data_IF_409077638828
#
_entry.id   IF_409077638828
#
_cell.length_a   1.000
_cell.length_b   1.000
_cell.length_c   1.000
_cell.angle_alpha   90.00
_cell.angle_beta   90.00
_cell.angle_gamma   90.00
#
_symmetry.space_group_name_H-M   'P 1'
#
loop_
_entity.id
_entity.type
_entity.pdbx_description
1 polymer ?
#
# COMPACT_ATOMS: atom_id res chain seq x y z
N UNK A 1 68.28 -59.43 -59.65
CA UNK A 1 67.78 -60.08 -58.59
C UNK A 1 67.03 -59.04 -58.09
N UNK A 2 65.41 -59.73 -57.86
CA UNK A 2 64.37 -58.59 -57.62
C UNK A 2 64.37 -58.02 -56.18
N UNK A 3 63.68 -56.67 -55.99
CA UNK A 3 63.98 -55.99 -54.74
C UNK A 3 62.40 -56.29 -54.76
N UNK A 4 61.99 -56.37 -53.60
CA UNK A 4 60.13 -56.96 -52.76
C UNK A 4 60.18 -55.61 -51.41
N UNK A 5 59.43 -54.36 -52.33
CA UNK A 5 58.19 -53.84 -51.03
C UNK A 5 58.69 -53.95 -49.46
N UNK A 6 57.97 -52.81 -48.79
CA UNK A 6 57.22 -52.33 -48.20
C UNK A 6 57.02 -50.75 -47.84
N UNK A 7 55.54 -50.63 -48.55
CA UNK A 7 55.34 -48.84 -47.65
C UNK A 7 54.48 -49.27 -46.59
N UNK A 8 54.90 -48.14 -45.88
CA UNK A 8 54.03 -47.43 -44.52
C UNK A 8 53.77 -46.47 -45.10
N UNK A 9 52.39 -46.07 -44.99
CA UNK A 9 51.18 -44.57 -45.35
C UNK A 9 51.22 -44.28 -43.88
N UNK A 10 52.06 -43.02 -43.71
CA UNK A 10 51.82 -42.13 -42.00
C UNK A 10 50.27 -41.23 -42.31
N UNK A 11 49.56 -41.30 -41.67
CA UNK A 11 48.12 -40.81 -41.91
C UNK A 11 48.66 -38.91 -40.91
N UNK A 12 47.86 -37.74 -41.27
CA UNK A 12 48.72 -37.18 -40.24
C UNK A 12 46.96 -36.39 -40.26
N UNK A 13 46.58 -36.57 -38.84
CA UNK A 13 45.65 -36.27 -38.27
C UNK A 13 46.06 -35.09 -37.38
N UNK A 14 45.51 -34.07 -38.46
CA UNK A 14 45.62 -32.50 -37.53
C UNK A 14 44.17 -32.35 -36.38
N UNK A 15 44.58 -32.11 -35.21
CA UNK A 15 43.92 -31.97 -34.35
C UNK A 15 43.31 -30.10 -34.20
N UNK A 16 42.18 -29.91 -34.81
CA UNK A 16 41.90 -28.40 -34.83
C UNK A 16 41.32 -28.43 -33.36
N UNK A 17 42.07 -27.57 -32.60
CA UNK A 17 41.57 -27.29 -31.09
C UNK A 17 40.98 -26.04 -31.26
N UNK A 18 39.13 -26.79 -31.39
CA UNK A 18 37.95 -24.97 -31.22
C UNK A 18 38.48 -24.79 -29.62
N UNK A 19 38.49 -23.42 -29.99
CA UNK A 19 38.74 -22.67 -28.40
C UNK A 19 37.54 -22.08 -27.99
N UNK A 20 36.54 -22.71 -26.98
CA UNK A 20 35.06 -22.18 -26.81
C UNK A 20 36.01 -21.15 -25.82
N UNK A 21 35.33 -19.77 -26.65
CA UNK A 21 35.27 -18.64 -25.87
C UNK A 21 33.59 -18.73 -25.70
N UNK A 22 33.19 -19.00 -24.65
CA UNK A 22 32.08 -18.74 -23.49
C UNK A 22 32.11 -17.17 -23.43
N UNK A 23 31.86 -16.08 -24.18
CA UNK A 23 31.30 -14.73 -23.36
C UNK A 23 30.04 -15.10 -22.87
N UNK A 24 29.74 -15.33 -21.51
CA UNK A 24 28.66 -15.07 -21.00
C UNK A 24 28.44 -13.25 -20.72
N UNK A 25 28.16 -12.34 -21.84
CA UNK A 25 27.43 -11.61 -21.75
C UNK A 25 26.27 -11.76 -21.05
N UNK A 26 26.44 -11.21 -19.79
CA UNK A 26 25.27 -10.22 -19.03
C UNK A 26 24.82 -9.45 -19.26
N UNK A 27 24.14 -9.53 -20.20
CA UNK A 27 23.55 -8.33 -21.03
C UNK A 27 22.37 -7.78 -19.64
N UNK A 28 23.38 -6.95 -18.99
CA UNK A 28 22.34 -5.80 -18.42
C UNK A 28 21.47 -5.64 -19.60
N UNK A 29 19.72 -5.91 -19.65
CA UNK A 29 19.11 -4.90 -20.61
C UNK A 29 18.92 -3.38 -20.25
N UNK A 30 19.07 -3.09 -21.53
CA UNK A 30 19.01 -1.75 -21.65
C UNK A 30 18.04 -1.08 -20.46
N UNK A 31 18.08 -0.37 -19.74
CA UNK A 31 17.05 0.41 -18.87
C UNK A 31 16.27 1.22 -19.61
N UNK A 32 15.52 0.59 -20.56
CA UNK A 32 15.27 1.84 -22.24
C UNK A 32 13.54 2.71 -21.35
N UNK A 33 13.61 3.99 -21.18
CA UNK A 33 12.38 4.84 -20.82
C UNK A 33 11.57 4.07 -21.13
N UNK A 34 10.27 3.63 -20.15
CA UNK A 34 9.19 3.80 -20.63
C UNK A 34 8.55 4.47 -21.12
N UNK A 35 7.89 4.65 -22.40
CA UNK A 35 6.65 5.30 -22.77
C UNK A 35 5.50 5.41 -21.91
N UNK A 36 4.57 6.94 -21.96
CA UNK A 36 3.40 7.10 -21.21
C UNK A 36 2.56 5.29 -21.16
N UNK A 37 2.51 5.08 -22.49
CA UNK A 37 1.07 4.06 -23.00
C UNK A 37 1.99 3.10 -22.31
N UNK A 38 3.63 2.67 -22.66
CA UNK A 38 4.06 1.03 -21.82
C UNK A 38 4.04 1.41 -20.46
N UNK A 39 3.76 2.30 -19.77
CA UNK A 39 3.96 2.29 -18.07
C UNK A 39 2.21 1.82 -17.88
N UNK A 40 1.81 2.64 -18.64
CA UNK A 40 0.18 2.27 -18.27
C UNK A 40 -0.11 0.74 -18.65
N UNK A 41 0.47 0.09 -19.82
CA UNK A 41 0.48 -1.30 -19.99
C UNK A 41 0.83 -2.16 -18.98
N UNK A 42 1.82 -1.78 -18.39
CA UNK A 42 2.69 -2.30 -16.90
C UNK A 42 1.91 -2.07 -15.72
N UNK A 43 1.18 -1.02 -16.24
CA UNK A 43 0.27 -0.77 -14.47
C UNK A 43 -0.81 -1.48 -14.96
N UNK A 44 -1.40 -1.70 -15.84
CA UNK A 44 -2.39 -2.42 -16.07
C UNK A 44 -2.00 -4.06 -15.80
N UNK A 45 -0.70 -4.70 -16.26
CA UNK A 45 -0.43 -6.05 -15.69
C UNK A 45 -0.23 -6.05 -14.20
N UNK A 46 0.06 -4.87 -13.68
CA UNK A 46 0.36 -5.02 -12.12
C UNK A 46 -0.37 -5.09 -11.20
N UNK A 47 -1.80 -4.41 -11.62
CA UNK A 47 -3.30 -4.31 -10.78
C UNK A 47 -3.85 -5.79 -11.27
N UNK A 48 -3.30 -6.56 -12.39
CA UNK A 48 -4.11 -7.51 -12.50
C UNK A 48 -2.89 -8.87 -11.79
N UNK A 49 -2.26 -8.88 -11.61
CA UNK A 49 -1.07 -9.75 -10.92
C UNK A 49 -1.04 -9.70 -9.54
N UNK A 50 -1.27 -8.60 -9.36
CA UNK A 50 -1.43 -8.10 -7.58
C UNK A 50 -2.60 -8.45 -6.95
N UNK A 51 -3.53 -8.79 -8.01
CA UNK A 51 -5.19 -8.91 -7.65
C UNK A 51 -5.78 -8.05 -6.93
N UNK A 52 -5.48 -6.74 -7.51
CA UNK A 52 -6.05 -5.72 -6.88
C UNK A 52 -7.56 -5.40 -6.86
N UNK A 53 -8.26 -6.00 -8.13
CA UNK A 53 -9.95 -6.39 -8.13
C UNK A 53 -10.11 -7.04 -7.20
N UNK A 54 -9.50 -8.41 -6.40
CA UNK A 54 -10.04 -9.40 -5.69
C UNK A 54 -10.47 -8.52 -4.41
N UNK A 55 -9.96 -7.22 -3.78
CA UNK A 55 -10.36 -6.95 -2.62
C UNK A 55 -11.09 -5.54 -3.38
N UNK A 56 -10.42 -4.53 -3.87
CA UNK A 56 -11.49 -3.19 -4.48
C UNK A 56 -12.71 -3.25 -5.37
N UNK A 57 -12.78 -4.14 -6.00
CA UNK A 57 -14.07 -4.83 -6.76
C UNK A 57 -14.97 -5.52 -6.38
N UNK A 58 -16.36 -4.51 -5.38
CA UNK A 58 -17.32 -5.40 -5.09
C UNK A 58 -17.83 -6.14 -5.59
N UNK A 59 -18.39 -7.69 -4.71
CA UNK A 59 -19.08 -8.93 -5.68
C UNK A 59 -20.53 -8.28 -5.58
N UNK A 60 -20.93 -8.84 -6.60
CA UNK A 60 -22.97 -8.85 -6.62
C UNK A 60 -23.30 -9.89 -7.02
N UNK A 61 -23.72 -10.76 -5.94
CA UNK A 61 -23.99 -12.31 -6.76
C UNK A 61 -22.76 -13.28 -6.64
N UNK A 62 -22.09 -12.88 -5.93
CA UNK A 62 -20.92 -13.72 -5.82
C UNK A 62 -20.11 -13.74 -6.79
N UNK A 63 -20.11 -12.88 -7.71
CA UNK A 63 -19.40 -12.40 -8.91
C UNK A 63 -18.96 -11.10 -8.56
N UNK A 64 -17.60 -10.62 -8.93
CA UNK A 64 -17.02 -9.42 -9.43
C UNK A 64 -17.89 -8.25 -10.27
N UNK A 65 -18.34 -7.35 -9.40
CA UNK A 65 -19.32 -6.47 -10.19
C UNK A 65 -18.40 -5.43 -11.12
N UNK A 66 -17.98 -5.76 -12.13
CA UNK A 66 -17.01 -4.91 -12.86
C UNK A 66 -17.93 -3.50 -13.46
N UNK A 67 -19.26 -3.31 -12.64
CA UNK A 67 -19.94 -2.06 -13.06
C UNK A 67 -19.25 -0.37 -12.01
N UNK A 68 -18.60 -1.33 -11.03
CA UNK A 68 -17.92 -0.92 -9.82
C UNK A 68 -16.67 -1.38 -9.65
N UNK A 69 -15.95 -1.27 -10.90
CA UNK A 69 -14.97 -1.83 -10.77
C UNK A 69 -13.47 -1.08 -10.32
N UNK A 70 -12.90 -1.53 -8.92
CA UNK A 70 -12.00 -0.58 -8.09
C UNK A 70 -12.40 0.29 -7.19
N UNK A 71 -14.19 0.25 -7.09
CA UNK A 71 -14.67 1.48 -6.23
C UNK A 71 -14.81 1.18 -4.80
N UNK A 72 -13.96 -0.07 -4.36
CA UNK A 72 -13.75 -0.40 -2.77
C UNK A 72 -15.67 -0.83 -2.40
N UNK A 73 -15.56 -0.37 -0.70
CA UNK A 73 -16.77 -0.81 -0.21
C UNK A 73 -17.96 -0.01 -0.84
N UNK A 74 -19.38 -0.64 -1.13
CA UNK A 74 -20.37 0.43 -1.64
C UNK A 74 -20.81 1.11 -0.30
N UNK A 75 -20.78 2.59 0.00
CA UNK A 75 -21.25 3.06 0.48
C UNK A 75 -22.75 3.18 0.72
N UNK A 76 -23.38 2.57 0.25
CA UNK A 76 -25.10 2.12 0.12
C UNK A 76 -25.22 0.98 1.00
N UNK A 77 -24.03 0.10 1.33
CA UNK A 77 -24.05 -1.63 1.93
C UNK A 77 -23.75 -0.75 3.35
N UNK A 78 -24.38 -0.91 4.26
CA UNK A 78 -24.13 -0.89 5.63
C UNK A 78 -23.98 -1.43 6.14
N UNK A 79 -22.88 -1.83 7.13
CA UNK A 79 -22.13 -2.70 8.45
C UNK A 79 -22.67 -2.19 9.58
N UNK A 80 -23.84 -2.71 10.13
CA UNK A 80 -23.64 -1.67 11.33
C UNK A 80 -23.53 -2.34 12.51
N UNK A 81 -23.16 -3.53 12.32
CA UNK A 81 -21.98 -4.53 13.44
C UNK A 81 -20.82 -5.41 12.75
N UNK A 82 -20.01 -5.56 13.39
CA UNK A 82 -18.93 -6.62 13.67
C UNK A 82 -19.65 -8.10 13.47
N UNK A 83 -19.91 -8.98 13.11
CA UNK A 83 -20.56 -10.10 13.55
C UNK A 83 -19.78 -10.70 14.19
N UNK A 84 -19.92 -11.76 15.00
CA UNK A 84 -19.52 -12.48 16.16
C UNK A 84 -18.47 -13.31 15.56
N UNK A 85 -17.00 -13.05 15.98
CA UNK A 85 -15.92 -13.87 15.40
C UNK A 85 -15.91 -14.82 16.04
N UNK A 86 -15.68 -16.07 15.20
CA UNK A 86 -15.17 -17.34 16.28
C UNK A 86 -13.99 -17.03 16.92
N UNK A 87 -14.44 -17.61 18.60
CA UNK A 87 -13.46 -17.56 19.34
C UNK A 87 -11.92 -17.36 19.19
N UNK A 88 -11.25 -16.27 18.71
CA UNK A 88 -9.94 -16.19 18.85
C UNK A 88 -9.82 -15.17 18.08
N UNK A 89 -8.67 -15.29 16.91
CA UNK A 89 -8.36 -14.51 15.70
C UNK A 89 -9.34 -14.85 14.51
N UNK A 90 -10.47 -15.29 14.27
CA UNK A 90 -11.42 -15.73 13.49
C UNK A 90 -11.47 -14.21 12.86
N UNK A 91 -11.83 -14.29 11.20
CA UNK A 91 -12.68 -12.93 10.33
C UNK A 91 -13.57 -13.53 10.32
N UNK A 92 -14.94 -12.57 9.85
CA UNK A 92 -15.78 -12.87 8.93
C UNK A 92 -15.63 -11.80 7.63
N UNK A 93 -16.12 -12.24 6.42
CA UNK A 93 -16.05 -11.16 5.08
C UNK A 93 -17.49 -11.26 4.77
N UNK A 94 -17.72 -9.92 4.28
CA UNK A 94 -19.26 -9.35 3.80
C UNK A 94 -19.26 -9.47 2.39
N UNK A 95 -20.33 -10.11 2.08
CA UNK A 95 -20.47 -10.83 0.49
C UNK A 95 -20.68 -10.02 -0.95
N UNK A 96 -20.10 -8.85 -0.61
CA UNK A 96 -19.72 -7.96 -0.78
C UNK A 96 -17.70 -7.88 -1.33
N UNK A 97 -17.56 -8.85 -0.56
CA UNK A 97 -15.99 -9.34 -0.61
C UNK A 97 -14.98 -7.91 0.18
N UNK A 98 -15.77 -6.73 0.17
CA UNK A 98 -15.26 -5.42 0.96
C UNK A 98 -14.91 -5.06 2.09
N UNK A 99 -15.66 -6.26 3.06
CA UNK A 99 -15.79 -5.69 4.78
C UNK A 99 -15.11 -6.71 5.18
N UNK A 100 -14.38 -6.40 6.17
CA UNK A 100 -13.61 -7.77 7.27
C UNK A 100 -13.97 -7.24 8.40
N UNK A 101 -14.75 -8.40 9.23
CA UNK A 101 -14.70 -7.63 10.55
C UNK A 101 -13.75 -9.18 11.47
N UNK A 102 -13.07 -8.13 12.04
CA UNK A 102 -12.56 -9.09 13.42
C UNK A 102 -12.49 -8.82 14.59
N UNK A 103 -11.23 -9.24 15.56
CA UNK A 103 -11.03 -8.63 16.89
C UNK A 103 -10.94 -6.86 17.09
N UNK A 104 -10.20 -6.79 15.69
CA UNK A 104 -9.87 -5.46 15.49
C UNK A 104 -11.44 -3.95 14.84
N UNK A 105 -12.21 -4.55 14.93
CA UNK A 105 -13.50 -3.72 14.45
C UNK A 105 -13.88 -4.67 12.84
N UNK A 106 -14.51 -3.57 12.37
CA UNK A 106 -14.70 -3.52 11.07
C UNK A 106 -13.68 -3.11 9.86
N UNK A 107 -12.96 -3.40 8.92
CA UNK A 107 -11.69 -2.62 7.66
C UNK A 107 -12.64 -2.69 6.84
N UNK A 108 -12.50 -1.37 6.26
CA UNK A 108 -13.42 -1.71 4.47
C UNK A 108 -11.99 -1.28 3.59
N UNK A 109 -12.88 -1.89 2.41
CA UNK A 109 -11.85 -1.94 0.86
C UNK A 109 -11.93 -0.41 0.45
N UNK A 110 -10.86 0.56 0.31
CA UNK A 110 -11.09 1.71 -0.14
C UNK A 110 -11.20 2.05 -1.73
N UNK A 111 -11.47 3.15 -2.07
CA UNK A 111 -12.01 3.60 -3.43
C UNK A 111 -10.21 3.65 -4.15
N UNK A 112 -10.35 2.94 -5.37
CA UNK A 112 -8.86 3.45 -6.53
C UNK A 112 -9.46 3.40 -7.56
N UNK A 113 -10.77 4.36 -7.69
CA UNK A 113 -11.22 4.65 -8.80
C UNK A 113 -10.42 6.05 -9.10
N UNK A 114 -10.52 7.09 -9.87
CA UNK A 114 -10.49 8.06 -10.28
C UNK A 114 -11.16 9.57 -9.71
N UNK A 115 -12.28 8.64 -9.09
CA UNK A 115 -12.88 9.67 -8.49
C UNK A 115 -12.63 10.56 -7.25
N UNK A 116 -13.08 11.71 -6.72
CA UNK A 116 -12.05 12.32 -5.96
C UNK A 116 -12.73 11.64 -4.62
N UNK A 117 -13.22 10.65 -4.19
CA UNK A 117 -13.54 9.86 -3.21
C UNK A 117 -12.11 8.76 -3.19
N UNK A 118 -12.07 8.61 -4.60
CA UNK A 118 -10.60 7.63 -4.70
C UNK A 118 -9.30 8.28 -5.14
N UNK A 119 -8.82 7.93 -5.50
CA UNK A 119 -7.00 8.32 -5.66
C UNK A 119 -6.97 9.63 -6.33
N UNK A 120 -8.13 9.89 -7.08
CA UNK A 120 -7.80 11.03 -7.76
C UNK A 120 -7.38 12.03 -7.66
N UNK A 121 -7.26 12.53 -6.63
CA UNK A 121 -6.41 13.17 -5.82
C UNK A 121 -5.14 13.26 -5.33
N UNK A 122 -4.95 11.92 -5.64
CA UNK A 122 -3.11 11.65 -5.13
C UNK A 122 -2.12 11.75 -6.19
N UNK A 123 -1.21 12.75 -5.41
CA UNK A 123 0.49 12.63 -6.44
C UNK A 123 0.46 11.52 -6.86
N UNK A 124 0.92 11.21 -7.63
CA UNK A 124 1.78 9.78 -7.78
C UNK A 124 2.83 8.81 -6.44
N UNK A 125 3.94 9.85 -6.31
CA UNK A 125 4.98 9.91 -5.19
C UNK A 125 3.80 9.53 -4.18
N UNK A 126 2.44 9.82 -3.92
CA UNK A 126 1.82 9.46 -2.94
C UNK A 126 1.63 7.83 -3.00
N UNK A 127 0.48 7.72 -4.23
CA UNK A 127 1.10 6.39 -4.33
C UNK A 127 1.96 5.04 -4.23
N UNK A 128 2.82 5.81 -4.87
CA UNK A 128 3.99 4.74 -5.03
C UNK A 128 4.77 4.51 -3.09
N UNK A 129 4.52 5.73 -2.10
CA UNK A 129 4.83 5.74 -0.79
C UNK A 129 4.09 4.97 -0.19
N UNK A 130 2.39 4.95 0.02
CA UNK A 130 1.23 3.70 -0.05
C UNK A 130 1.39 2.22 -0.75
N UNK A 131 1.70 1.79 -1.65
CA UNK A 131 2.50 0.66 -1.91
C UNK A 131 3.59 0.29 -1.52
N UNK A 132 4.65 0.90 -1.38
CA UNK A 132 5.98 0.48 -1.27
C UNK A 132 6.36 0.45 0.60
N UNK A 133 5.55 1.82 1.46
CA UNK A 133 6.03 2.13 2.77
C UNK A 133 4.88 2.05 3.54
N UNK A 134 3.82 1.34 3.11
CA UNK A 134 2.53 1.29 3.97
C UNK A 134 1.82 2.51 4.35
N UNK A 135 2.04 3.85 4.07
CA UNK A 135 1.99 5.00 4.63
C UNK A 135 0.39 4.95 4.06
N UNK A 136 -0.48 5.42 4.65
CA UNK A 136 -1.65 5.91 4.25
C UNK A 136 -1.56 7.68 3.62
N UNK A 137 -1.90 7.64 2.08
CA UNK A 137 -1.87 8.55 1.24
C UNK A 137 -0.47 8.93 1.07
N UNK A 138 -0.02 8.07 1.21
CA UNK A 138 1.95 7.96 0.91
C UNK A 138 2.82 9.18 1.79
N UNK A 139 1.95 9.50 2.88
CA UNK A 139 2.10 10.76 4.18
C UNK A 139 3.15 10.22 4.76
N UNK A 140 4.46 10.69 4.68
CA UNK A 140 5.66 10.41 5.87
C UNK A 140 4.83 11.92 7.04
N UNK A 141 3.55 12.37 7.17
CA UNK A 141 3.04 13.21 7.39
C UNK A 141 1.56 12.73 8.24
N UNK A 142 1.44 13.10 9.98
CA UNK A 142 0.24 12.71 10.27
C UNK A 142 -0.83 13.50 9.56
N UNK A 143 -2.12 13.53 10.55
CA UNK A 143 -3.31 14.33 9.73
C UNK A 143 -3.34 15.80 10.08
N UNK A 144 -2.20 16.34 10.25
CA UNK A 144 -1.62 17.90 10.78
C UNK A 144 -0.71 18.17 9.98
N UNK A 145 -0.08 17.55 8.84
CA UNK A 145 0.63 17.85 7.88
C UNK A 145 2.00 17.59 8.72
N UNK A 146 2.43 16.91 10.17
CA UNK A 146 3.25 17.04 10.72
C UNK A 146 4.53 15.88 10.38
N UNK A 147 5.72 15.76 9.92
CA UNK A 147 6.67 14.77 9.48
C UNK A 147 6.38 13.98 10.72
N UNK A 148 6.56 12.45 9.85
CA UNK A 148 6.33 11.26 10.67
C UNK A 148 7.48 10.13 10.21
N UNK A 149 8.59 9.73 10.86
CA UNK A 149 9.27 8.36 10.22
C UNK A 149 9.10 6.63 11.19
N UNK A 150 9.58 6.16 10.53
CA UNK A 150 9.73 4.87 11.19
C UNK A 150 10.41 4.76 12.67
N UNK A 151 10.95 5.58 12.72
CA UNK A 151 11.84 6.06 14.46
C UNK A 151 10.83 6.75 15.15
N UNK A 152 9.48 6.93 14.72
CA UNK A 152 8.46 7.92 15.52
C UNK A 152 8.17 6.97 16.79
N UNK A 153 8.10 7.42 17.81
CA UNK A 153 7.66 6.95 19.50
C UNK A 153 6.91 7.75 19.44
N UNK A 154 5.44 7.66 20.30
CA UNK A 154 4.78 8.26 20.75
C UNK A 154 4.48 8.28 22.59
N UNK A 155 4.86 9.40 23.28
CA UNK A 155 4.25 9.01 24.63
C UNK A 155 3.60 9.65 24.95
N UNK A 156 2.14 8.67 25.59
CA UNK A 156 0.73 9.92 26.18
C UNK A 156 0.71 9.50 27.44
N UNK A 157 0.74 10.66 28.45
CA UNK A 157 0.61 10.89 29.65
C UNK A 157 -0.91 11.12 29.71
N UNK A 158 -1.77 10.36 30.56
CA UNK A 158 -2.89 10.99 31.10
C UNK A 158 -3.23 11.19 32.52
N UNK A 159 -3.81 12.29 32.43
CA UNK A 159 -3.45 12.73 34.35
C UNK A 159 -5.31 13.79 34.15
N UNK A 160 -5.63 12.26 34.75
CA UNK A 160 -7.39 13.35 34.97
C UNK A 160 -7.80 14.09 36.63
N UNK A 161 -7.78 15.26 35.71
CA UNK A 161 -7.96 16.73 36.99
C UNK A 161 -9.22 16.34 37.93
N UNK A 162 -10.39 15.89 37.15
CA UNK A 162 -11.90 15.53 38.07
C UNK A 162 -12.48 14.93 37.20
N UNK A 163 -13.94 14.77 37.55
CA UNK A 163 -14.45 14.03 36.79
C UNK A 163 -14.91 14.43 35.72
N UNK A 164 -15.07 15.61 35.10
CA UNK A 164 -14.84 16.09 33.75
C UNK A 164 -14.12 16.60 33.06
N UNK A 165 -12.43 16.86 33.44
CA UNK A 165 -11.31 16.98 33.09
C UNK A 165 -10.45 16.53 32.80
N UNK A 166 -9.80 16.03 32.32
CA UNK A 166 -8.29 15.46 31.66
C UNK A 166 -7.58 16.09 30.69
N UNK A 167 -6.02 16.29 30.90
CA UNK A 167 -4.80 16.17 30.45
C UNK A 167 -4.47 15.16 29.78
N UNK A 168 -4.53 15.19 28.40
CA UNK A 168 -3.40 14.39 27.52
C UNK A 168 -2.09 15.02 27.39
N UNK A 169 -1.32 14.33 28.13
CA UNK A 169 0.17 14.86 27.56
C UNK A 169 0.60 14.21 26.13
N UNK A 170 0.96 14.61 24.94
CA UNK A 170 1.48 13.66 23.87
C UNK A 170 2.82 14.28 23.86
N UNK A 171 3.65 13.47 23.90
CA UNK A 171 5.27 13.71 23.33
C UNK A 171 5.43 13.00 22.05
N UNK A 172 5.68 13.83 21.15
CA UNK A 172 6.52 13.03 19.87
C UNK A 172 7.69 13.06 19.82
N UNK A 173 8.58 11.88 19.59
CA UNK A 173 10.07 11.42 19.56
C UNK A 173 10.32 11.05 18.25
N UNK A 174 10.86 11.65 17.09
CA UNK A 174 11.08 11.40 16.04
C UNK A 174 12.56 11.78 15.71
N UNK A 175 14.01 11.07 15.56
CA UNK A 175 15.15 11.49 15.89
C UNK A 175 15.24 11.79 14.27
N UNK A 176 14.38 11.14 13.29
CA UNK A 176 14.48 11.28 11.94
C UNK A 176 13.78 12.67 11.26
N UNK A 177 13.12 12.76 11.91
CA UNK A 177 11.62 14.05 11.60
C UNK A 177 12.28 15.45 12.45
N UNK A 178 12.47 15.62 13.76
CA UNK A 178 12.95 16.51 14.72
C UNK A 178 13.81 16.35 15.22
N UNK A 179 14.69 17.57 15.61
CA UNK A 179 15.74 17.65 16.26
C UNK A 179 16.16 17.59 18.07
N UNK A 180 14.56 17.53 18.23
CA UNK A 180 14.22 17.45 19.72
C UNK A 180 12.96 16.69 19.80
N UNK A 181 12.73 16.01 20.82
CA UNK A 181 11.49 15.15 21.00
C UNK A 181 10.70 17.04 21.61
N UNK A 182 9.50 16.80 21.11
CA UNK A 182 8.49 17.46 22.05
C UNK A 182 6.70 17.24 22.21
N UNK A 183 6.56 18.05 22.91
CA UNK A 183 5.04 17.65 23.90
C UNK A 183 3.95 18.72 23.69
N UNK A 184 2.71 18.27 23.43
CA UNK A 184 1.35 18.85 23.05
C UNK A 184 0.75 18.76 24.58
N UNK A 185 0.10 19.53 25.49
CA UNK A 185 -0.97 18.77 26.45
C UNK A 185 -2.32 19.36 25.60
N UNK A 186 -3.23 18.28 25.38
CA UNK A 186 -4.86 18.60 25.06
C UNK A 186 -5.59 18.17 26.29
N UNK A 187 -6.35 19.64 26.64
CA UNK A 187 -7.80 19.50 28.10
C UNK A 187 -8.50 19.02 26.56
N UNK A 188 -9.10 17.84 27.86
CA UNK A 188 -10.28 16.82 27.47
C UNK A 188 -10.89 16.94 28.12
N UNK A 189 -12.40 17.30 27.13
CA UNK A 189 -13.71 17.77 28.61
C UNK A 189 -14.52 16.63 28.23
N UNK A 190 -14.77 15.82 29.23
CA UNK A 190 -16.20 14.91 29.08
C UNK A 190 -17.54 15.45 28.46
N UNK A 191 -18.00 15.14 27.47
CA UNK A 191 -19.44 15.21 26.76
C UNK A 191 -19.99 14.27 26.87
N UNK A 192 -21.09 14.37 27.60
CA UNK A 192 -21.57 12.95 28.38
C UNK A 192 -23.13 12.60 26.48
N UNK A 193 -22.86 14.05 26.36
CA UNK A 193 -24.45 13.85 25.50
C UNK A 193 -23.79 13.71 23.88
N UNK A 194 -22.64 13.05 23.75
CA UNK A 194 -22.18 13.00 21.95
C UNK A 194 -22.39 11.78 21.48
N UNK A 195 -22.37 11.29 20.68
CA UNK A 195 -21.73 10.14 19.78
C UNK A 195 -20.20 10.26 19.20
N UNK A 196 -19.40 9.14 19.48
CA UNK A 196 -17.59 9.28 19.49
C UNK A 196 -18.29 8.94 17.67
N UNK A 197 -17.65 10.30 17.33
CA UNK A 197 -17.57 10.13 15.56
C UNK A 197 -16.20 9.71 14.91
N UNK A 198 -16.53 8.49 14.32
CA UNK A 198 -15.15 7.96 13.51
C UNK A 198 -14.79 8.95 12.81
N UNK A 199 -13.24 9.72 12.68
CA UNK A 199 -12.85 10.41 11.81
C UNK A 199 -12.24 9.77 10.48
N UNK A 200 -13.01 9.98 9.82
CA UNK A 200 -12.49 9.66 8.40
C UNK A 200 -12.69 10.75 7.92
N UNK A 201 -11.17 11.16 6.94
CA UNK A 201 -10.81 11.98 6.79
C UNK A 201 -11.24 13.10 5.00
N UNK A 202 -12.18 11.85 4.89
CA UNK A 202 -13.41 12.27 3.72
C UNK A 202 -14.67 12.35 3.96
N UNK A 203 -15.36 12.36 5.57
CA UNK A 203 -16.67 11.61 5.60
C UNK A 203 -16.66 13.53 6.01
N UNK A 204 -17.69 14.34 5.50
CA UNK A 204 -18.44 15.50 5.83
C UNK A 204 -17.24 16.60 5.54
N UNK A 205 -17.58 17.07 4.13
CA UNK A 205 -16.60 18.31 3.59
C UNK A 205 -17.58 19.57 4.26
N UNK A 206 -17.75 20.04 5.57
CA UNK A 206 -18.39 21.16 5.97
C UNK A 206 -17.25 22.20 6.00
N UNK A 207 -15.83 21.77 6.56
CA UNK A 207 -14.86 22.75 6.70
C UNK A 207 -14.45 24.06 5.51
N UNK A 208 -14.97 23.16 4.25
CA UNK A 208 -14.57 23.89 3.05
C UNK A 208 -15.07 25.27 2.97
N UNK A 209 -15.94 24.87 3.64
CA UNK A 209 -16.84 26.52 3.67
C UNK A 209 -16.31 27.96 4.50
N UNK A 210 -15.60 27.21 5.34
CA UNK A 210 -15.22 28.29 6.65
C UNK A 210 -13.50 28.53 6.39
N UNK A 211 -13.16 27.79 5.35
CA UNK A 211 -11.74 28.16 4.69
C UNK A 211 -11.38 29.39 3.70
N UNK A 212 -11.32 30.62 4.90
CA UNK A 212 -10.89 31.84 3.71
C UNK A 212 -10.02 31.24 2.51
N UNK A 213 -10.83 31.22 1.14
CA UNK A 213 -10.33 31.56 0.15
C UNK A 213 -9.96 32.85 -0.69
N UNK A 214 -8.99 33.53 -1.73
CA UNK A 214 -9.21 33.62 -2.69
C UNK A 214 -9.37 32.17 -4.17
#
# INVERSE_FOLDING_TARGET
>A
MRFCARHRVVSISACVVIGLAASAGLGQRPNQPSTPQSAVERGKYLVTIMDCHGCHTPFKNGQPDMTRMLSGHPQDVKISAAPPTPAGWGMVVAGTNTAWSGPWGVSFTTNLTPDATGIGMWAEEMFVNAIRKGKHMGAAVNQLGRPSTEALHVIERFRRKDFGHMDIQITIDDPKAYTKPWTLTQDVHLRPDIELMEFICNEKKRDVEHLPGK
#
